data_IF_931204009266
#
_entry.id   IF_931204009266
#
_cell.length_a   1.000
_cell.length_b   1.000
_cell.length_c   1.000
_cell.angle_alpha   90.00
_cell.angle_beta   90.00
_cell.angle_gamma   90.00
#
_symmetry.space_group_name_H-M   'P 1'
#
loop_
_entity.id
_entity.type
_entity.pdbx_description
1 polymer ?
#
# COMPACT_ATOMS: atom_id res chain seq x y z
N UNK A 1 -50.96 -24.46 -28.28
CA UNK A 1 -49.86 -24.69 -27.77
C UNK A 1 -49.21 -23.13 -26.94
N UNK A 2 -49.26 -22.40 -26.04
CA UNK A 2 -49.13 -20.96 -25.64
C UNK A 2 -47.88 -20.64 -24.68
N UNK A 3 -46.93 -20.35 -25.54
CA UNK A 3 -45.59 -20.10 -24.34
C UNK A 3 -46.23 -18.78 -23.77
N UNK A 4 -45.69 -18.68 -22.29
CA UNK A 4 -46.11 -17.91 -21.65
C UNK A 4 -44.83 -16.64 -21.27
N UNK A 5 -45.28 -15.18 -21.89
CA UNK A 5 -44.22 -14.04 -21.67
C UNK A 5 -44.03 -14.04 -19.76
N UNK A 6 -42.68 -14.24 -19.43
CA UNK A 6 -42.38 -13.96 -18.38
C UNK A 6 -42.02 -12.62 -18.29
N UNK A 7 -42.90 -11.87 -17.56
CA UNK A 7 -42.52 -10.43 -17.31
C UNK A 7 -41.52 -9.88 -15.68
N UNK A 8 -40.56 -8.91 -15.93
CA UNK A 8 -39.92 -9.08 -14.98
C UNK A 8 -40.24 -8.37 -13.88
N UNK A 9 -40.18 -9.30 -12.07
CA UNK A 9 -39.83 -8.32 -11.03
C UNK A 9 -38.98 -7.24 -10.70
N UNK A 10 -39.52 -6.30 -11.19
CA UNK A 10 -39.16 -5.33 -10.35
C UNK A 10 -39.38 -5.42 -8.94
N UNK A 11 -37.31 -5.52 -8.18
CA UNK A 11 -37.34 -4.99 -7.22
C UNK A 11 -36.57 -3.31 -7.14
N UNK A 12 -37.07 -2.39 -7.17
CA UNK A 12 -35.99 -1.20 -6.80
C UNK A 12 -36.06 -0.67 -5.08
N UNK A 13 -34.84 -1.37 -5.13
CA UNK A 13 -33.97 -0.65 -3.56
C UNK A 13 -32.80 0.26 -3.96
N UNK A 14 -32.62 1.20 -4.90
CA UNK A 14 -31.39 1.77 -4.81
C UNK A 14 -31.98 3.41 -4.57
N UNK A 15 -32.60 3.89 -3.41
CA UNK A 15 -32.81 5.37 -3.32
C UNK A 15 -31.61 5.86 -3.04
N UNK A 16 -31.12 6.73 -4.13
CA UNK A 16 -29.91 7.39 -3.95
C UNK A 16 -30.04 8.70 -3.57
N UNK A 17 -29.03 9.11 -2.44
CA UNK A 17 -29.58 10.42 -2.04
C UNK A 17 -29.34 11.87 -3.33
N UNK A 18 -30.10 12.43 -3.14
CA UNK A 18 -30.22 13.71 -4.16
C UNK A 18 -29.07 14.27 -3.50
N UNK A 19 -27.80 14.28 -3.93
CA UNK A 19 -26.65 15.04 -3.83
C UNK A 19 -26.63 16.10 -4.71
N UNK A 20 -26.58 17.34 -4.59
CA UNK A 20 -26.35 18.10 -5.66
C UNK A 20 -25.20 18.02 -6.60
N UNK A 21 -25.38 17.53 -7.78
CA UNK A 21 -24.78 17.31 -8.71
C UNK A 21 -23.66 18.45 -8.76
N UNK A 22 -22.57 17.76 -8.59
CA UNK A 22 -21.24 18.63 -9.20
C UNK A 22 -21.20 19.03 -9.97
N UNK A 23 -21.79 18.75 -11.17
CA UNK A 23 -22.21 19.25 -12.38
C UNK A 23 -22.66 20.33 -12.44
N UNK A 24 -23.66 21.01 -11.39
CA UNK A 24 -24.58 22.39 -11.36
C UNK A 24 -23.09 23.29 -10.92
N UNK A 25 -22.15 22.50 -10.41
CA UNK A 25 -20.87 23.71 -10.62
C UNK A 25 -20.45 24.30 -11.66
N UNK A 26 -20.35 23.48 -12.53
CA UNK A 26 -19.83 23.98 -13.97
C UNK A 26 -20.30 24.70 -15.20
N UNK A 27 -21.77 24.82 -14.78
CA UNK A 27 -22.92 24.99 -15.79
C UNK A 27 -22.56 27.09 -15.63
N UNK A 28 -22.37 27.58 -14.63
CA UNK A 28 -22.05 29.12 -14.64
C UNK A 28 -20.73 29.65 -15.40
N UNK A 29 -19.93 28.51 -15.49
CA UNK A 29 -18.37 28.98 -16.06
C UNK A 29 -18.31 29.40 -17.46
N UNK A 30 -19.69 28.64 -18.21
CA UNK A 30 -19.71 28.66 -19.83
C UNK A 30 -19.96 29.70 -20.38
N UNK A 31 -21.00 30.49 -19.63
CA UNK A 31 -21.68 31.90 -20.05
C UNK A 31 -20.65 32.97 -20.20
N UNK A 32 -19.54 32.88 -19.05
CA UNK A 32 -19.06 33.83 -19.42
C UNK A 32 -18.05 34.11 -20.93
N UNK A 33 -18.17 34.91 -21.91
CA UNK A 33 -17.02 35.07 -22.80
C UNK A 33 -15.39 35.27 -22.31
N UNK A 34 -15.04 34.41 -21.83
CA UNK A 34 -13.35 34.49 -21.89
C UNK A 34 -12.94 35.25 -22.90
N UNK A 35 -12.76 36.37 -23.27
CA UNK A 35 -12.01 36.80 -24.16
C UNK A 35 -10.71 36.72 -24.39
N UNK A 36 -10.16 35.27 -24.72
CA UNK A 36 -9.19 34.47 -24.69
C UNK A 36 -8.08 35.44 -25.65
N UNK A 37 -7.57 36.77 -25.32
CA UNK A 37 -6.65 37.43 -26.05
C UNK A 37 -5.53 36.46 -25.08
N UNK A 38 -5.20 35.30 -26.74
CA UNK A 38 -4.48 34.35 -26.91
C UNK A 38 -2.89 35.89 -26.21
N UNK A 39 -2.50 35.73 -25.27
CA UNK A 39 -1.00 36.67 -25.36
C UNK A 39 -0.22 35.89 -26.10
N UNK A 40 0.37 36.25 -27.18
CA UNK A 40 1.51 35.61 -28.15
C UNK A 40 2.71 34.81 -27.43
N UNK A 41 3.07 34.93 -25.98
CA UNK A 41 3.52 34.43 -25.35
C UNK A 41 3.03 32.60 -25.34
N UNK A 42 1.75 32.33 -25.17
CA UNK A 42 1.40 31.32 -25.20
C UNK A 42 1.29 30.57 -26.61
N UNK A 43 1.44 30.98 -27.78
CA UNK A 43 1.69 30.56 -28.78
C UNK A 43 2.49 28.98 -28.96
N UNK A 44 3.83 29.21 -28.30
CA UNK A 44 4.83 28.34 -28.33
C UNK A 44 4.52 27.09 -27.48
N UNK A 45 3.65 27.80 -26.40
CA UNK A 45 2.68 26.34 -25.48
C UNK A 45 1.92 25.79 -26.51
N UNK A 46 1.22 26.15 -26.89
CA UNK A 46 0.09 25.73 -27.85
C UNK A 46 0.66 24.84 -29.14
N UNK A 47 1.92 25.40 -30.00
CA UNK A 47 3.19 24.35 -31.01
C UNK A 47 3.54 23.40 -30.00
N UNK A 48 4.30 23.48 -28.79
CA UNK A 48 4.93 22.25 -28.15
C UNK A 48 3.78 20.89 -27.63
N UNK A 49 2.24 21.24 -27.25
CA UNK A 49 1.31 20.02 -27.27
C UNK A 49 1.31 19.72 -28.56
N UNK A 50 0.78 20.26 -29.26
CA UNK A 50 0.44 19.77 -30.85
C UNK A 50 1.52 19.00 -31.23
N UNK A 51 2.79 19.07 -31.02
CA UNK A 51 4.07 18.50 -31.44
C UNK A 51 4.47 17.38 -30.52
N UNK A 52 3.69 17.39 -29.11
CA UNK A 52 3.85 16.21 -28.15
C UNK A 52 3.23 15.21 -28.42
N UNK A 53 2.08 15.28 -29.31
CA UNK A 53 1.49 14.10 -30.14
C UNK A 53 2.14 12.72 -30.55
N UNK A 54 2.33 11.37 -29.64
CA UNK A 54 2.71 10.47 -30.14
C UNK A 54 2.63 10.20 -31.37
N UNK A 55 3.91 10.21 -32.74
CA UNK A 55 3.43 10.31 -33.63
C UNK A 55 3.52 9.08 -34.60
N UNK A 56 3.42 8.33 -33.45
CA UNK A 56 3.51 6.51 -34.08
C UNK A 56 2.63 5.54 -33.07
N UNK A 57 1.89 4.60 -33.33
CA UNK A 57 1.45 4.00 -32.07
C UNK A 57 2.76 2.69 -31.96
N UNK A 58 2.85 2.53 -30.32
CA UNK A 58 4.11 1.43 -30.00
C UNK A 58 3.84 -0.46 -30.32
N UNK A 59 5.11 -0.82 -30.79
CA UNK A 59 4.87 -1.93 -30.85
C UNK A 59 4.43 -2.69 -29.63
N UNK A 60 4.04 -3.96 -29.45
CA UNK A 60 3.60 -5.25 -28.70
C UNK A 60 4.66 -5.07 -27.57
N UNK A 61 5.98 -5.15 -28.27
CA UNK A 61 6.94 -5.76 -27.42
C UNK A 61 7.62 -4.32 -26.72
N UNK A 62 7.44 -3.00 -27.10
CA UNK A 62 7.58 -1.87 -26.44
C UNK A 62 6.88 -1.91 -25.46
N UNK A 63 5.63 -2.18 -25.68
CA UNK A 63 4.51 -2.14 -24.96
C UNK A 63 4.96 -2.99 -23.52
N UNK A 64 5.16 -4.02 -23.89
CA UNK A 64 5.17 -5.53 -22.65
C UNK A 64 6.44 -5.51 -21.80
N UNK A 65 7.91 -4.88 -22.39
CA UNK A 65 8.99 -4.64 -22.30
C UNK A 65 8.86 -3.32 -20.95
N UNK A 66 8.41 -2.43 -21.08
CA UNK A 66 7.77 -0.85 -20.21
C UNK A 66 6.93 -1.23 -19.54
N UNK A 67 6.02 -2.19 -19.41
CA UNK A 67 5.05 -2.61 -18.54
C UNK A 67 5.75 -3.64 -17.77
N UNK A 68 6.42 -4.61 -18.02
CA UNK A 68 7.06 -6.04 -17.07
C UNK A 68 8.25 -6.26 -16.54
N UNK A 69 9.46 -5.39 -17.37
CA UNK A 69 10.33 -4.85 -16.80
C UNK A 69 10.78 -4.40 -15.32
N UNK A 70 10.92 -4.77 -14.62
CA UNK A 70 11.39 -4.47 -13.21
C UNK A 70 10.32 -3.87 -12.90
N UNK A 71 8.73 -4.25 -12.70
CA UNK A 71 7.61 -3.77 -12.24
C UNK A 71 6.74 -4.92 -11.40
N UNK A 72 7.79 -5.63 -11.86
CA UNK A 72 6.93 -7.07 -10.81
C UNK A 72 6.89 -6.81 -9.00
N UNK A 73 5.31 -7.69 -8.91
CA UNK A 73 5.26 -7.26 -7.44
C UNK A 73 6.26 -7.97 -6.78
N UNK A 74 6.62 -7.26 -5.67
CA UNK A 74 7.83 -8.15 -4.75
C UNK A 74 7.16 -9.15 -3.70
N UNK A 75 8.15 -10.21 -3.60
CA UNK A 75 7.20 -10.98 -3.01
C UNK A 75 7.73 -10.56 -1.41
N UNK A 76 7.06 -10.53 -0.59
CA UNK A 76 7.08 -10.03 0.98
C UNK A 76 7.61 -11.65 1.47
N UNK A 77 8.71 -11.36 1.68
CA UNK A 77 10.06 -12.22 2.50
C UNK A 77 10.04 -12.41 4.03
N UNK A 78 9.45 -11.42 4.70
CA UNK A 78 9.31 -11.38 5.64
C UNK A 78 7.97 -11.27 6.63
N UNK A 79 7.96 -12.75 6.46
CA UNK A 79 6.74 -13.14 7.53
C UNK A 79 7.10 -13.92 8.47
N UNK A 80 6.55 -13.81 9.84
CA UNK A 80 6.58 -15.06 11.17
C UNK A 80 5.74 -15.33 11.73
N UNK A 81 5.61 -16.32 12.58
CA UNK A 81 4.70 -16.53 13.22
C UNK A 81 4.54 -15.78 14.28
N UNK A 82 3.21 -15.75 14.74
CA UNK A 82 2.58 -14.52 15.87
C UNK A 82 3.27 -15.56 16.92
N UNK A 83 3.70 -14.95 18.09
CA UNK A 83 3.79 -15.52 19.53
C UNK A 83 2.54 -15.85 20.21
N UNK A 84 1.52 -15.17 20.66
CA UNK A 84 0.34 -15.26 20.70
C UNK A 84 -0.85 -15.99 20.66
N UNK A 85 -1.04 -15.82 18.96
CA UNK A 85 -1.94 -16.12 18.27
C UNK A 85 -1.25 -17.41 17.36
N UNK A 86 -0.37 -17.38 16.90
CA UNK A 86 -0.37 -18.66 16.09
C UNK A 86 -0.08 -18.35 14.51
N UNK A 87 -0.82 -17.09 14.33
CA UNK A 87 -1.06 -16.87 12.29
C UNK A 87 0.17 -15.83 12.16
N UNK A 88 0.16 -15.96 11.00
CA UNK A 88 1.62 -15.18 9.77
C UNK A 88 1.20 -13.72 10.11
N UNK A 89 1.92 -13.26 10.49
CA UNK A 89 2.06 -11.87 10.66
C UNK A 89 3.57 -11.49 10.20
N UNK A 90 3.64 -10.09 9.69
CA UNK A 90 4.42 -8.94 9.50
C UNK A 90 5.79 -9.13 10.42
N UNK A 91 7.18 -9.39 9.62
CA UNK A 91 8.24 -9.04 11.08
C UNK A 91 8.17 -7.56 11.34
N UNK A 92 8.70 -7.57 12.78
CA UNK A 92 8.35 -6.23 13.22
C UNK A 92 7.21 -5.49 13.44
N UNK A 93 6.20 -5.96 13.03
CA UNK A 93 4.91 -5.44 13.35
C UNK A 93 3.94 -6.73 14.47
N UNK A 94 3.55 -5.80 15.26
CA UNK A 94 2.93 -6.67 16.00
C UNK A 94 1.65 -7.21 14.83
N UNK A 95 0.63 -7.88 16.01
CA UNK A 95 -0.09 -8.83 15.10
C UNK A 95 -1.64 -7.79 15.03
N UNK A 96 -2.10 -7.55 14.03
CA UNK A 96 -3.54 -7.18 13.97
C UNK A 96 -4.58 -8.27 14.70
N UNK A 97 -4.29 -9.47 14.32
CA UNK A 97 -5.54 -9.74 15.46
C UNK A 97 -5.48 -9.72 16.70
N UNK A 98 -4.04 -9.96 17.73
CA UNK A 98 -3.73 -9.64 19.02
C UNK A 98 -4.31 -8.40 19.19
N UNK A 99 -4.05 -7.29 18.59
CA UNK A 99 -3.91 -6.14 18.68
C UNK A 99 -5.35 -5.74 18.57
N UNK A 100 -6.35 -6.30 18.07
CA UNK A 100 -7.65 -6.27 17.24
C UNK A 100 -8.20 -6.48 18.97
N UNK A 101 -7.63 -7.48 19.36
CA UNK A 101 -8.48 -8.81 20.63
C UNK A 101 -8.23 -7.60 21.94
N UNK A 102 -7.34 -7.66 22.27
CA UNK A 102 -6.61 -6.55 23.12
C UNK A 102 -7.01 -5.24 22.84
N UNK A 103 -7.50 -4.52 21.95
CA UNK A 103 -8.48 -2.96 21.84
C UNK A 103 -9.61 -3.20 22.50
N UNK A 104 -10.24 -4.72 22.21
CA UNK A 104 -11.48 -4.95 22.40
C UNK A 104 -11.81 -4.68 23.63
N UNK A 105 -11.21 -5.48 24.65
CA UNK A 105 -10.60 -5.74 25.82
C UNK A 105 -10.77 -4.49 26.69
N UNK A 106 -9.83 -3.88 26.22
CA UNK A 106 -9.65 -2.63 26.77
C UNK A 106 -10.89 -1.20 26.87
N UNK A 107 -11.58 -1.64 25.63
CA UNK A 107 -12.16 -0.44 25.15
C UNK A 107 -13.76 -0.86 26.10
N UNK A 108 -13.79 -2.21 26.24
CA UNK A 108 -15.22 -2.98 26.94
C UNK A 108 -14.67 -2.28 28.55
N UNK A 109 -13.50 -2.43 28.98
CA UNK A 109 -13.14 -1.81 30.46
C UNK A 109 -13.27 -0.60 30.85
N UNK A 110 -13.10 0.24 29.87
CA UNK A 110 -12.99 1.89 29.88
C UNK A 110 -14.28 2.30 29.85
N UNK A 111 -15.09 1.45 29.35
CA UNK A 111 -17.02 2.05 28.90
C UNK A 111 -17.51 1.40 30.30
N UNK A 112 -17.59 0.36 31.07
CA UNK A 112 -18.02 -0.10 32.19
C UNK A 112 -17.41 0.22 33.73
N UNK A 113 -16.36 1.25 33.55
CA UNK A 113 -15.76 1.94 34.98
C UNK A 113 -16.36 3.35 34.83
N UNK A 114 -17.13 3.22 36.17
CA UNK A 114 -17.22 5.18 36.11
C UNK A 114 -16.60 6.06 36.33
N UNK A 115 -16.38 6.99 35.23
CA UNK A 115 -15.46 8.38 35.45
C UNK A 115 -15.15 8.96 36.39
N UNK A 116 -15.35 8.39 37.68
CA UNK A 116 -14.89 9.03 39.01
C UNK A 116 -13.63 8.25 39.68
N UNK A 117 -12.39 8.75 39.14
CA UNK A 117 -11.47 8.82 40.41
C UNK A 117 -9.95 9.15 39.51
N UNK A 118 -9.82 10.74 39.95
CA UNK A 118 -8.49 11.45 39.73
C UNK A 118 -7.25 10.96 40.06
N UNK A 119 -6.07 10.93 39.85
CA UNK A 119 -4.93 10.38 40.17
C UNK A 119 -4.19 9.08 41.00
N UNK A 120 -3.11 8.66 39.86
CA UNK A 120 -2.23 7.77 40.31
C UNK A 120 -1.61 7.96 39.48
N UNK A 121 -0.50 8.64 40.01
CA UNK A 121 1.31 8.90 39.36
C UNK A 121 1.72 7.50 38.78
N UNK A 122 2.27 7.22 37.74
CA UNK A 122 3.10 6.27 37.55
C UNK A 122 4.23 5.69 38.55
N UNK A 123 4.49 4.56 39.04
CA UNK A 123 5.62 4.67 39.47
C UNK A 123 6.39 3.76 38.53
N UNK A 124 7.68 4.57 38.13
CA UNK A 124 8.04 3.99 37.15
C UNK A 124 9.63 2.58 37.85
N UNK A 125 8.65 1.40 37.82
CA UNK A 125 9.64 0.43 38.19
C UNK A 125 9.67 -0.34 37.59
N UNK A 126 11.23 -0.33 36.40
CA UNK A 126 11.89 -1.02 35.77
C UNK A 126 11.83 -2.58 36.60
N UNK A 127 11.65 -3.46 35.88
CA UNK A 127 11.94 -4.61 36.75
C UNK A 127 13.27 -5.01 36.10
N UNK A 128 14.34 -4.84 37.18
CA UNK A 128 15.79 -5.30 37.07
C UNK A 128 15.65 -7.03 36.55
N UNK A 129 16.01 -7.02 35.62
CA UNK A 129 16.25 -8.36 35.17
C UNK A 129 18.39 -8.97 35.40
N UNK A 130 18.43 -9.37 36.36
CA UNK A 130 19.82 -9.74 36.59
C UNK A 130 19.25 -11.49 36.56
N UNK A 131 19.80 -12.03 36.00
CA UNK A 131 20.78 -13.23 35.99
C UNK A 131 21.47 -13.95 34.20
N UNK A 132 22.64 -13.24 34.35
CA UNK A 132 24.13 -14.16 35.04
C UNK A 132 24.20 -15.58 33.89
N UNK A 133 25.02 -15.49 33.51
CA UNK A 133 26.23 -16.50 33.31
C UNK A 133 25.48 -18.03 32.52
N UNK A 134 25.32 -18.40 31.09
CA UNK A 134 26.29 -19.85 30.85
C UNK A 134 26.41 -19.50 28.97
N UNK A 135 27.27 -19.03 28.45
CA UNK A 135 27.73 -19.49 27.16
C UNK A 135 27.73 -21.18 27.26
N UNK A 136 27.67 -22.31 25.68
CA UNK A 136 28.26 -22.87 25.27
C UNK A 136 29.62 -22.19 24.47
N UNK A 137 30.63 -22.37 24.39
CA UNK A 137 31.62 -22.55 23.46
C UNK A 137 31.23 -23.77 22.36
N UNK A 138 31.34 -22.59 20.84
CA UNK A 138 31.01 -23.52 19.90
C UNK A 138 32.38 -23.65 19.01
N UNK A 139 33.32 -24.00 19.14
CA UNK A 139 34.14 -24.21 18.34
C UNK A 139 34.31 -23.88 16.63
N UNK A 140 35.23 -22.77 16.50
CA UNK A 140 35.28 -22.36 14.82
C UNK A 140 36.27 -23.06 14.32
N UNK A 141 36.43 -24.28 13.46
CA UNK A 141 37.16 -24.87 12.88
C UNK A 141 36.78 -24.69 10.96
N UNK A 142 37.60 -23.40 10.98
CA UNK A 142 37.55 -22.87 9.01
C UNK A 142 39.06 -23.39 9.14
N UNK A 143 39.12 -24.69 7.93
CA UNK A 143 39.93 -24.46 7.49
C UNK A 143 40.13 -23.60 6.18
N UNK A 144 40.96 -23.00 5.55
CA UNK A 144 40.56 -22.48 3.93
C UNK A 144 41.77 -21.21 3.37
N UNK A 145 42.97 -20.70 3.54
CA UNK A 145 43.93 -20.15 3.22
C UNK A 145 45.07 -21.18 2.53
N UNK A 146 45.10 -20.59 1.19
CA UNK A 146 46.28 -20.01 0.13
C UNK A 146 46.72 -20.91 -0.63
N UNK A 147 47.02 -20.79 -1.50
CA UNK A 147 47.24 -19.56 -3.04
C UNK A 147 47.41 -19.95 -4.23
N UNK A 148 47.67 -18.51 -4.91
CA UNK A 148 48.00 -18.53 -5.88
C UNK A 148 47.45 -19.47 -7.47
N UNK A 149 47.49 -18.64 -9.04
CA UNK A 149 48.13 -17.35 -9.59
C UNK A 149 47.72 -17.76 -11.00
N UNK A 150 47.35 -16.56 -11.53
CA UNK A 150 47.61 -16.89 -12.91
C UNK A 150 46.75 -17.42 -14.39
N UNK A 151 46.64 -17.22 -15.35
CA UNK A 151 46.86 -16.22 -16.35
C UNK A 151 46.29 -16.67 -17.54
N UNK A 152 45.71 -15.66 -18.40
CA UNK A 152 45.99 -15.55 -20.32
C UNK A 152 45.01 -16.55 -20.97
N UNK A 153 44.45 -15.87 -21.57
CA UNK A 153 44.41 -16.77 -23.62
C UNK A 153 42.84 -16.77 -23.63
N UNK A 154 41.79 -16.05 -25.14
CA UNK A 154 42.30 -15.96 -26.40
C UNK A 154 41.78 -17.00 -26.96
N UNK A 155 40.96 -16.65 -28.02
CA UNK A 155 40.52 -17.34 -29.19
C UNK A 155 39.13 -18.30 -28.63
N UNK A 156 38.36 -18.40 -29.28
CA UNK A 156 38.05 -18.10 -30.90
C UNK A 156 36.56 -17.37 -31.01
#
# INVERSE_FOLDING_TARGET
MSVPLLQPAGLGLFRAPKAPSILQRCAELVTRPIAITIPWSLADIWESVLKAVPKKKPSYSKKRSRQMAGKALKDVTTLNKCPGCGRIKRAHTLCVYCVYDIKQIFKKQSKSAPRNMSTHAQPKTSPSVQKTQSAPEFSQDNPGTSSEGGQSGGSV
#
